data_IF_112228505480
#
_entry.id   IF_112228505480
#
_cell.length_a   1.000
_cell.length_b   1.000
_cell.length_c   1.000
_cell.angle_alpha   90.00
_cell.angle_beta   90.00
_cell.angle_gamma   90.00
#
_symmetry.space_group_name_H-M   'P 1'
#
loop_
_entity.id
_entity.type
_entity.pdbx_description
1 polymer ?
#
# COMPACT_ATOMS: atom_id res chain seq x y z
N UNK A 1 -35.22 13.92 -0.30
CA UNK A 1 -34.37 13.93 1.10
C UNK A 1 -33.59 14.21 1.05
N UNK A 2 -33.16 15.53 1.77
CA UNK A 2 -31.35 16.21 2.14
C UNK A 2 -30.54 14.69 2.29
N UNK A 3 -29.55 14.68 1.44
CA UNK A 3 -28.44 13.40 1.99
C UNK A 3 -27.43 14.24 3.22
N UNK A 4 -27.68 15.17 3.26
CA UNK A 4 -26.80 16.10 4.32
C UNK A 4 -27.69 16.84 4.89
N UNK A 5 -27.70 16.91 6.56
CA UNK A 5 -27.82 18.08 7.47
C UNK A 5 -27.06 19.10 7.18
N UNK A 6 -27.78 20.52 6.99
CA UNK A 6 -27.16 21.81 7.11
C UNK A 6 -26.29 22.27 7.81
N UNK A 7 -26.49 22.06 9.24
CA UNK A 7 -25.58 22.21 10.57
C UNK A 7 -25.94 23.51 10.62
N UNK A 8 -26.75 24.59 10.55
CA UNK A 8 -26.50 25.94 10.38
C UNK A 8 -24.78 26.80 9.80
N UNK A 9 -24.43 26.04 8.43
CA UNK A 9 -22.84 26.19 7.72
C UNK A 9 -23.16 26.14 6.35
N UNK A 10 -22.25 27.36 5.91
CA UNK A 10 -22.07 27.41 4.46
C UNK A 10 -21.32 25.85 4.05
N UNK A 11 -21.93 25.41 2.78
CA UNK A 11 -21.15 23.97 2.47
C UNK A 11 -19.64 23.93 3.17
N UNK A 12 -18.91 24.60 2.55
CA UNK A 12 -17.42 24.79 2.63
C UNK A 12 -16.85 24.53 4.05
N UNK A 13 -17.54 25.49 4.91
CA UNK A 13 -17.26 25.36 6.40
C UNK A 13 -17.82 24.26 6.94
N UNK A 14 -19.13 23.71 6.30
CA UNK A 14 -19.71 22.89 6.50
C UNK A 14 -18.91 21.18 6.46
N UNK A 15 -18.43 21.42 5.53
CA UNK A 15 -17.30 20.61 5.08
C UNK A 15 -15.91 20.13 5.79
N UNK A 16 -15.37 20.97 6.24
CA UNK A 16 -13.86 21.52 6.80
C UNK A 16 -14.40 20.90 7.67
N UNK A 17 -15.76 21.60 8.93
CA UNK A 17 -16.12 20.90 10.18
C UNK A 17 -16.08 19.08 10.48
N UNK A 18 -16.94 18.79 9.33
CA UNK A 18 -17.23 17.31 9.29
C UNK A 18 -15.93 16.17 9.30
N UNK A 19 -14.84 17.27 8.25
CA UNK A 19 -13.24 16.23 8.09
C UNK A 19 -12.87 16.40 9.37
N UNK A 20 -12.70 17.72 9.84
CA UNK A 20 -12.35 17.69 11.19
C UNK A 20 -12.30 16.95 12.09
N UNK A 21 -13.79 16.94 12.39
CA UNK A 21 -14.50 15.88 13.39
C UNK A 21 -13.64 14.25 13.01
N UNK A 22 -14.26 14.01 11.83
CA UNK A 22 -13.40 12.88 11.06
C UNK A 22 -12.24 11.91 11.62
N UNK A 23 -11.32 13.13 11.51
CA UNK A 23 -10.13 12.68 12.19
C UNK A 23 -9.69 12.52 13.01
N UNK A 24 -10.00 14.03 13.80
CA UNK A 24 -10.27 13.47 15.38
C UNK A 24 -10.81 12.43 16.01
N UNK A 25 -11.66 11.96 15.24
CA UNK A 25 -12.70 10.62 15.96
C UNK A 25 -11.41 9.20 15.47
N UNK A 26 -10.50 9.36 14.36
CA UNK A 26 -9.44 8.42 13.96
C UNK A 26 -8.30 8.24 15.18
N UNK A 27 -7.89 10.01 15.14
CA UNK A 27 -6.76 10.27 15.83
C UNK A 27 -6.64 9.62 17.82
N UNK A 28 -8.20 10.03 18.26
CA UNK A 28 -8.48 10.12 19.45
C UNK A 28 -9.33 8.66 20.08
N UNK A 29 -9.82 8.02 19.08
CA UNK A 29 -10.76 6.71 19.08
C UNK A 29 -11.98 7.24 19.80
N UNK A 30 -12.35 8.11 20.08
CA UNK A 30 -13.62 8.59 20.91
C UNK A 30 -13.44 10.79 20.70
N UNK A 31 -14.81 10.95 20.51
CA UNK A 31 -14.96 12.24 20.70
C UNK A 31 -16.07 12.64 20.91
N UNK A 32 -16.02 14.30 21.99
CA UNK A 32 -17.39 14.53 22.98
C UNK A 32 -18.02 15.58 21.42
N UNK A 33 -19.28 15.04 20.72
CA UNK A 33 -19.80 16.56 19.89
C UNK A 33 -21.31 16.53 19.82
N UNK A 34 -22.09 17.24 19.35
CA UNK A 34 -23.39 17.41 19.33
C UNK A 34 -23.98 15.93 18.48
N UNK A 35 -25.34 15.32 18.67
CA UNK A 35 -26.08 14.69 18.46
C UNK A 35 -26.03 14.50 16.61
N UNK A 36 -26.62 15.87 16.57
CA UNK A 36 -26.63 15.92 15.10
C UNK A 36 -25.66 15.40 14.36
N UNK A 37 -24.28 16.24 14.96
CA UNK A 37 -22.73 16.16 14.10
C UNK A 37 -21.84 14.93 14.01
N UNK A 38 -22.59 14.15 15.24
CA UNK A 38 -22.13 12.46 15.52
C UNK A 38 -22.97 11.86 14.41
N UNK A 39 -23.85 11.78 14.33
CA UNK A 39 -24.61 11.09 13.17
C UNK A 39 -24.23 11.25 11.75
N UNK A 40 -23.87 12.60 11.19
CA UNK A 40 -23.15 12.86 9.61
C UNK A 40 -21.57 12.03 10.01
N UNK A 41 -20.75 12.42 11.38
CA UNK A 41 -19.83 11.99 11.27
C UNK A 41 -19.42 10.05 11.02
N UNK A 42 -20.72 9.29 12.04
CA UNK A 42 -20.45 8.01 12.00
C UNK A 42 -20.47 7.95 10.68
N UNK A 43 -21.50 8.43 9.93
CA UNK A 43 -22.31 7.94 8.58
C UNK A 43 -20.73 8.22 6.80
N UNK A 44 -20.13 8.99 7.27
CA UNK A 44 -18.94 9.59 7.03
C UNK A 44 -17.69 8.34 7.51
N UNK A 45 -17.58 8.39 8.29
CA UNK A 45 -16.43 7.49 8.96
C UNK A 45 -16.98 5.65 8.98
N UNK A 46 -18.16 5.47 8.83
CA UNK A 46 -18.59 3.82 7.74
C UNK A 46 -17.84 3.82 7.13
N UNK A 47 -18.24 4.77 5.38
CA UNK A 47 -17.51 4.79 4.69
C UNK A 47 -16.40 4.58 4.28
N UNK A 48 -15.61 5.63 4.86
CA UNK A 48 -13.81 5.28 5.06
C UNK A 48 -13.55 4.15 5.62
N UNK A 49 -13.83 3.86 6.43
CA UNK A 49 -13.42 1.98 7.12
C UNK A 49 -13.69 1.35 6.05
N UNK A 50 -15.04 0.99 5.55
CA UNK A 50 -15.62 0.22 4.43
C UNK A 50 -14.31 0.38 3.30
N UNK A 51 -13.74 1.55 2.38
CA UNK A 51 -12.96 1.24 1.28
C UNK A 51 -11.62 1.02 2.40
N UNK A 52 -11.45 1.49 3.68
CA UNK A 52 -9.96 1.17 3.62
C UNK A 52 -10.07 -0.35 4.21
N UNK A 53 -11.06 -1.07 4.65
CA UNK A 53 -10.95 -2.44 4.89
C UNK A 53 -10.82 -3.22 3.41
N UNK A 54 -11.51 -3.06 2.07
CA UNK A 54 -11.52 -3.40 0.99
C UNK A 54 -10.10 -3.35 0.19
N UNK A 55 -9.35 -2.03 1.07
CA UNK A 55 -7.99 -2.02 -0.27
C UNK A 55 -7.12 -2.49 0.72
N UNK A 56 -6.94 -2.90 2.38
CA UNK A 56 -6.12 -3.69 3.42
C UNK A 56 -6.01 -5.00 2.21
N UNK A 57 -6.32 -5.92 1.89
CA UNK A 57 -6.06 -7.01 1.57
C UNK A 57 -5.89 -6.89 -0.19
N UNK A 58 -6.48 -5.95 -0.68
CA UNK A 58 -6.29 -5.76 -2.20
C UNK A 58 -4.47 -5.70 -3.15
N UNK A 59 -4.34 -6.39 -2.77
CA UNK A 59 -2.82 -7.05 -3.52
C UNK A 59 -2.82 -8.38 -4.16
N UNK A 60 -2.13 -8.54 -5.17
CA UNK A 60 -2.06 -9.89 -6.23
C UNK A 60 -1.03 -10.21 -5.59
N UNK A 61 -0.41 -11.82 -5.36
CA UNK A 61 0.85 -12.37 -6.12
C UNK A 61 1.22 -12.59 -7.22
N UNK A 62 2.39 -12.24 -8.02
CA UNK A 62 3.09 -12.56 -9.05
C UNK A 62 4.39 -13.36 -8.75
N UNK A 63 4.27 -14.33 -9.59
CA UNK A 63 5.23 -14.88 -9.86
C UNK A 63 6.86 -14.16 -10.64
N UNK A 64 7.08 -13.66 -9.50
CA UNK A 64 8.55 -12.96 -10.14
C UNK A 64 9.86 -13.68 -10.23
N UNK A 65 10.80 -14.00 -11.65
CA UNK A 65 11.77 -14.60 -11.57
C UNK A 65 13.03 -13.38 -11.23
N UNK A 66 13.65 -14.27 -10.42
CA UNK A 66 14.59 -13.03 -9.74
C UNK A 66 16.23 -13.86 -9.78
N UNK A 67 16.67 -13.52 -10.20
CA UNK A 67 17.93 -14.34 -10.58
C UNK A 67 18.90 -13.84 -9.07
N UNK A 68 19.34 -14.42 -8.78
CA UNK A 68 20.39 -14.82 -7.17
C UNK A 68 21.62 -15.73 -7.64
N UNK A 69 22.64 -14.79 -7.37
CA UNK A 69 23.88 -15.43 -7.28
C UNK A 69 24.13 -16.73 -6.78
N UNK A 70 24.31 -17.85 -7.68
CA UNK A 70 24.84 -18.92 -7.12
C UNK A 70 25.50 -19.11 -6.03
N UNK A 71 25.16 -19.63 -4.91
CA UNK A 71 26.10 -19.68 -3.54
C UNK A 71 26.79 -20.62 -3.39
N UNK A 72 28.12 -21.32 -3.53
CA UNK A 72 28.46 -22.38 -2.50
C UNK A 72 28.68 -22.68 -0.80
N UNK A 73 28.77 -23.83 -0.63
CA UNK A 73 28.26 -24.26 0.63
C UNK A 73 29.10 -23.48 1.79
N UNK A 74 29.69 -22.51 1.13
CA UNK A 74 30.46 -22.02 2.18
C UNK A 74 30.27 -20.30 2.13
N UNK A 75 28.99 -20.04 1.06
CA UNK A 75 28.63 -18.76 1.43
C UNK A 75 29.19 -17.72 0.27
N UNK A 76 30.16 -18.69 -0.69
CA UNK A 76 31.04 -17.44 -1.80
C UNK A 76 30.15 -17.72 -3.13
N UNK A 77 30.35 -16.61 -3.81
CA UNK A 77 29.72 -16.62 -5.10
C UNK A 77 30.53 -17.64 -5.96
N UNK A 78 29.90 -18.62 -6.69
CA UNK A 78 30.50 -19.37 -7.69
C UNK A 78 31.04 -18.18 -8.57
N UNK A 79 32.14 -18.57 -9.35
CA UNK A 79 32.72 -17.80 -10.78
C UNK A 79 32.78 -19.03 -11.39
N UNK A 80 32.50 -18.57 -12.92
CA UNK A 80 32.74 -19.70 -13.97
C UNK A 80 33.77 -18.43 -15.05
N UNK A 81 35.00 -18.60 -15.22
CA UNK A 81 36.10 -18.70 -16.58
C UNK A 81 34.71 -18.03 -17.72
N UNK A 82 34.61 -16.92 -18.42
CA UNK A 82 34.63 -16.96 -19.70
C UNK A 82 35.34 -16.43 -20.80
N UNK A 83 35.41 -16.19 -22.18
CA UNK A 83 36.31 -15.73 -22.87
C UNK A 83 36.11 -14.60 -23.74
N UNK A 84 36.54 -13.64 -23.75
CA UNK A 84 36.23 -12.20 -24.65
C UNK A 84 36.19 -12.86 -25.61
N UNK A 85 35.72 -12.32 -26.77
CA UNK A 85 35.51 -12.35 -28.49
C UNK A 85 37.63 -11.90 -28.82
N UNK A 86 38.30 -11.40 -27.86
CA UNK A 86 39.48 -10.26 -28.14
C UNK A 86 40.63 -11.87 -27.54
N UNK A 87 39.90 -13.17 -27.13
CA UNK A 87 41.16 -13.96 -26.18
C UNK A 87 40.67 -13.76 -25.22
N UNK A 88 41.14 -12.77 -24.18
CA UNK A 88 41.07 -12.29 -22.73
C UNK A 88 40.12 -13.14 -22.02
N UNK A 89 40.40 -14.02 -21.43
CA UNK A 89 39.58 -14.89 -20.14
C UNK A 89 39.04 -13.77 -18.72
N UNK A 90 38.01 -13.52 -18.37
CA UNK A 90 37.54 -13.26 -17.30
C UNK A 90 36.54 -13.88 -16.30
N UNK A 91 36.27 -13.92 -14.63
CA UNK A 91 35.35 -14.73 -14.24
C UNK A 91 34.57 -13.58 -13.92
N UNK A 92 33.14 -14.65 -14.39
CA UNK A 92 31.70 -14.14 -14.03
C UNK A 92 30.84 -14.78 -12.70
N UNK A 93 30.33 -14.20 -12.17
CA UNK A 93 29.41 -14.71 -11.56
C UNK A 93 28.01 -16.13 -11.72
N UNK A 94 28.04 -16.73 -11.16
CA UNK A 94 27.10 -17.44 -11.76
C UNK A 94 25.54 -17.26 -11.36
N UNK A 95 24.89 -17.17 -11.98
CA UNK A 95 23.23 -16.84 -11.55
C UNK A 95 22.10 -18.15 -11.66
N UNK A 96 21.42 -18.06 -11.07
CA UNK A 96 20.48 -19.28 -10.64
C UNK A 96 18.90 -18.38 -10.45
N UNK A 97 18.34 -19.37 -11.66
CA UNK A 97 16.75 -17.90 -11.95
C UNK A 97 15.92 -18.85 -10.93
N UNK A 98 15.71 -18.03 -9.53
CA UNK A 98 14.40 -18.82 -8.51
C UNK A 98 13.51 -17.99 -8.46
N UNK A 99 11.99 -18.58 -9.24
CA UNK A 99 11.08 -18.19 -9.31
C UNK A 99 10.30 -17.81 -7.68
N UNK A 100 10.33 -16.49 -7.41
CA UNK A 100 9.23 -16.31 -5.65
C UNK A 100 8.48 -15.73 -6.14
N UNK A 101 7.39 -15.77 -5.25
CA UNK A 101 5.90 -14.88 -5.02
C UNK A 101 6.42 -13.80 -4.64
N UNK A 102 6.43 -12.43 -5.19
CA UNK A 102 6.12 -11.00 -4.99
C UNK A 102 4.75 -10.61 -4.71
N UNK A 103 4.27 -9.76 -3.49
CA UNK A 103 3.32 -9.08 -3.40
C UNK A 103 2.78 -7.84 -4.44
N UNK A 104 2.44 -7.22 -5.44
CA UNK A 104 2.33 -6.53 -6.23
C UNK A 104 1.32 -5.74 -5.95
N UNK A 105 0.91 -4.65 -5.48
CA UNK A 105 -0.25 -3.87 -5.22
C UNK A 105 -1.23 -3.60 -6.92
N UNK A 106 -2.13 -3.60 -6.63
CA UNK A 106 -3.33 -3.30 -7.45
C UNK A 106 -3.04 -1.60 -7.44
N UNK A 107 -3.80 -1.59 -9.57
CA UNK A 107 -3.53 -0.15 -9.36
C UNK A 107 -4.57 0.57 -8.44
N UNK A 108 -5.62 0.43 -7.85
CA UNK A 108 -6.11 1.08 -6.99
C UNK A 108 -5.66 1.49 -5.68
N UNK A 109 -4.37 1.27 -5.33
CA UNK A 109 -3.47 1.79 -4.32
C UNK A 109 -2.10 2.78 -4.76
N UNK A 110 -2.24 3.27 -6.00
CA UNK A 110 -1.17 3.70 -6.61
C UNK A 110 -1.66 5.28 -6.52
N UNK A 111 -2.72 5.79 -6.54
CA UNK A 111 -3.63 6.96 -6.87
C UNK A 111 -3.44 7.61 -4.97
#
# INVERSE_FOLDING_TARGET
MAQHRKLGKPTDQRIALLRNQVTALFENGRIKTTATRAKEVSSIAEKLLTLAVKECDNYTTKQVKVTKAKLDTSGKKVLKEVESKNGNKYEVVEHEETTELRTVDSPSRLH
#
